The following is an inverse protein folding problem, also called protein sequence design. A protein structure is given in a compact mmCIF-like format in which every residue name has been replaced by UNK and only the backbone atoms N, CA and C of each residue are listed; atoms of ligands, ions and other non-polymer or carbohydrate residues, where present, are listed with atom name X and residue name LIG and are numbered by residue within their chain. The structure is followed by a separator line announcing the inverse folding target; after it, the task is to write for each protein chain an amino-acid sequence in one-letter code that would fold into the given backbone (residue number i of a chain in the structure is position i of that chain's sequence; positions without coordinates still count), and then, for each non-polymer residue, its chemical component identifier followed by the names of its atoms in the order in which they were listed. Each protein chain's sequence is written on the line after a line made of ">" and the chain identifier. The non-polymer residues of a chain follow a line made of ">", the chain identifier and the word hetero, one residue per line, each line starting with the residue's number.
data_IF_774289968698
#
_entry.id   IF_774289968698
#
_cell.length_a   1.000
_cell.length_b   1.000
_cell.length_c   1.000
_cell.angle_alpha   90.00
_cell.angle_beta   90.00
_cell.angle_gamma   90.00
#
_symmetry.space_group_name_H-M   'P 1'
#
loop_
_entity.id
_entity.type
_entity.pdbx_description
1 polymer ?
#
# COMPACT_ATOMS: atom_id res chain seq x y z
N UNK A 1 -1.62 -10.16 65.68
CA UNK A 1 -1.88 -10.07 64.12
C UNK A 1 -1.97 -8.91 63.36
N UNK A 2 -1.36 -7.80 63.15
CA UNK A 2 -0.64 -7.06 62.46
C UNK A 2 -0.05 -7.92 61.12
N UNK A 3 -0.57 -7.72 59.79
CA UNK A 3 -0.45 -8.04 58.69
C UNK A 3 -1.41 -8.13 57.29
N UNK A 4 -2.14 -7.71 56.87
CA UNK A 4 -2.84 -8.08 55.98
C UNK A 4 -3.70 -6.58 55.13
N UNK A 5 -2.85 -5.56 55.07
CA UNK A 5 -2.77 -4.06 54.17
C UNK A 5 -1.85 -3.71 53.10
N UNK A 6 -1.35 -4.85 52.66
CA UNK A 6 -0.58 -4.44 51.16
C UNK A 6 -0.70 -5.49 50.23
N UNK A 7 -2.11 -5.15 50.11
CA UNK A 7 -2.26 -6.13 48.76
C UNK A 7 -2.22 -5.35 47.20
N UNK A 8 -1.25 -4.99 46.88
CA UNK A 8 -0.55 -5.05 45.43
C UNK A 8 -1.33 -4.41 44.58
N UNK A 9 -1.37 -3.29 44.60
CA UNK A 9 -1.75 -1.82 43.53
C UNK A 9 -0.50 -2.49 42.25
N UNK A 10 -0.50 -3.69 41.77
CA UNK A 10 0.25 -3.84 40.40
C UNK A 10 -0.74 -2.88 39.44
N UNK A 11 -0.39 -1.30 39.34
CA UNK A 11 -0.57 -0.57 38.13
C UNK A 11 -0.65 -1.39 37.07
N UNK A 12 -1.94 -1.84 36.46
CA UNK A 12 -2.37 -2.36 35.01
C UNK A 12 -1.79 -1.22 34.01
N UNK A 13 -0.63 -0.97 33.88
CA UNK A 13 0.07 -0.39 33.10
C UNK A 13 -0.78 -1.16 32.05
N UNK A 14 -1.16 -0.12 30.53
CA UNK A 14 -1.60 -0.35 29.86
C UNK A 14 -0.12 -1.34 28.72
N UNK A 15 0.16 -2.13 28.25
CA UNK A 15 0.96 -2.75 27.30
C UNK A 15 0.77 -2.09 25.94
N UNK A 16 1.52 -1.25 25.72
CA UNK A 16 1.83 -0.32 24.36
C UNK A 16 0.97 -1.22 23.22
N UNK A 17 0.95 -2.63 23.47
CA UNK A 17 0.30 -3.23 22.27
C UNK A 17 -1.67 -3.48 22.04
N UNK A 18 -2.60 -2.79 23.81
CA UNK A 18 -3.74 -3.34 24.00
C UNK A 18 -3.72 -1.61 23.35
N UNK A 19 -3.01 -1.06 23.41
CA UNK A 19 -3.39 0.63 23.46
C UNK A 19 -3.41 1.16 22.20
N UNK A 20 -3.07 0.57 21.02
CA UNK A 20 -2.70 0.63 19.82
C UNK A 20 -4.65 -0.50 19.54
N UNK A 21 -5.10 0.44 18.17
CA UNK A 21 -6.47 -0.50 17.81
C UNK A 21 -5.57 -1.14 16.56
N UNK A 22 -6.02 -1.91 15.90
CA UNK A 22 -6.02 -1.94 14.37
C UNK A 22 -6.16 -0.72 13.80
N UNK A 23 -4.70 0.16 13.53
CA UNK A 23 -5.19 1.04 12.55
C UNK A 23 -5.75 0.24 11.36
N UNK A 24 -6.46 1.22 10.47
CA UNK A 24 -7.34 0.67 9.35
C UNK A 24 -5.93 1.15 8.29
N UNK A 25 -5.30 0.50 8.30
CA UNK A 25 -3.82 0.47 6.51
C UNK A 25 -4.37 1.47 5.68
N UNK A 26 -4.40 2.47 5.72
CA UNK A 26 -5.11 3.34 4.45
C UNK A 26 -4.64 3.04 3.56
N UNK A 27 -4.51 2.47 2.37
CA UNK A 27 -3.44 1.56 1.14
C UNK A 27 -3.09 2.75 0.49
N UNK A 28 -2.01 3.32 0.86
CA UNK A 28 -1.05 4.01 0.55
C UNK A 28 0.40 3.74 0.21
N UNK A 29 0.59 4.22 -1.18
CA UNK A 29 1.71 4.46 -1.48
C UNK A 29 2.80 5.24 -0.56
N UNK A 30 3.91 5.33 -0.69
CA UNK A 30 4.89 5.92 -0.06
C UNK A 30 6.16 6.49 -1.67
N UNK A 31 6.02 7.60 -1.16
CA UNK A 31 7.21 8.31 -1.81
C UNK A 31 8.76 8.09 -1.33
N UNK A 32 9.32 7.46 -2.09
CA UNK A 32 10.80 6.66 -1.51
C UNK A 32 11.71 8.11 -1.82
N UNK A 33 11.85 8.77 -3.02
CA UNK A 33 12.54 9.68 -3.27
C UNK A 33 11.92 10.60 -4.06
N UNK A 34 12.73 11.65 -3.94
CA UNK A 34 12.22 12.85 -4.67
C UNK A 34 13.34 13.79 -4.95
N UNK A 35 13.73 14.43 -5.63
CA UNK A 35 14.39 15.62 -6.15
C UNK A 35 13.90 16.89 -6.85
N UNK A 36 14.07 18.09 -5.79
CA UNK A 36 13.60 19.70 -6.89
C UNK A 36 12.32 19.11 -6.34
N UNK A 37 11.37 20.10 -6.31
CA UNK A 37 10.27 20.74 -6.14
C UNK A 37 8.69 19.71 -6.48
N UNK A 38 8.49 19.23 -5.53
CA UNK A 38 7.25 17.54 -5.47
C UNK A 38 6.20 18.50 -4.48
N UNK A 39 4.90 18.70 -5.20
CA UNK A 39 4.07 18.42 -4.81
C UNK A 39 2.93 17.47 -4.38
N UNK A 40 2.41 17.75 -3.31
CA UNK A 40 1.49 16.94 -3.29
C UNK A 40 -0.24 17.85 -2.90
N UNK A 41 -1.55 17.43 -3.69
CA UNK A 41 -2.63 17.59 -2.86
C UNK A 41 -3.45 16.45 -3.04
N UNK A 42 -3.98 16.66 -1.86
CA UNK A 42 -5.18 15.72 -0.90
C UNK A 42 -6.46 16.30 -1.28
N UNK A 43 -7.63 14.95 -1.23
CA UNK A 43 -8.78 15.11 -2.29
C UNK A 43 -9.36 16.89 -1.54
N UNK A 44 -9.52 17.80 -0.85
CA UNK A 44 -9.86 18.83 -0.45
C UNK A 44 -8.50 20.04 -0.23
N UNK A 45 -7.61 19.56 -0.49
CA UNK A 45 -6.15 20.27 -0.13
C UNK A 45 -5.60 21.94 -0.91
N UNK A 46 -4.88 22.25 -0.78
CA UNK A 46 -4.22 22.78 -1.82
C UNK A 46 -2.64 22.72 -2.17
N UNK A 47 -1.68 22.54 -2.85
CA UNK A 47 -0.86 22.08 -3.39
C UNK A 47 0.21 22.32 -2.56
N UNK A 48 0.83 21.44 -1.15
CA UNK A 48 1.69 21.66 -0.31
C UNK A 48 2.78 20.69 -0.74
N UNK A 49 4.07 21.31 -0.41
CA UNK A 49 5.56 20.58 -0.76
C UNK A 49 5.90 19.25 0.22
N UNK A 50 6.36 17.89 -0.56
CA UNK A 50 6.65 16.89 -0.24
C UNK A 50 7.51 16.46 0.67
N UNK A 51 6.75 15.43 1.66
CA UNK A 51 8.51 15.30 2.66
C UNK A 51 9.09 13.34 2.41
N UNK A 52 9.97 13.21 2.68
CA UNK A 52 10.78 11.98 2.41
C UNK A 52 9.80 11.34 2.89
N UNK A 53 9.27 10.24 2.28
CA UNK A 53 8.56 8.73 2.88
C UNK A 53 7.35 9.14 3.31
N UNK A 54 6.68 10.64 2.45
CA UNK A 54 5.22 10.74 2.46
C UNK A 54 4.21 9.51 1.75
N UNK A 55 2.70 9.84 2.53
CA UNK A 55 2.11 8.99 2.34
C UNK A 55 1.24 9.23 1.48
N UNK A 56 0.54 8.80 0.24
CA UNK A 56 0.00 8.84 -0.85
C UNK A 56 -0.73 7.87 -0.89
N UNK A 57 -2.39 8.63 -0.44
CA UNK A 57 -3.73 7.81 -0.53
C UNK A 57 -4.35 8.15 -1.88
N UNK A 58 -5.33 7.37 -1.97
CA UNK A 58 -5.96 7.47 -3.34
C UNK A 58 -6.92 8.57 -3.24
N UNK A 59 -7.16 9.32 -4.62
CA UNK A 59 -7.44 10.37 -4.68
C UNK A 59 -6.62 11.33 -4.31
N UNK A 60 -5.31 11.56 -4.14
CA UNK A 60 -4.14 12.27 -3.99
C UNK A 60 -3.50 12.87 -5.85
N UNK A 61 -2.82 13.70 -5.78
CA UNK A 61 -2.38 14.38 -6.88
C UNK A 61 -1.05 14.81 -6.23
N UNK A 62 0.00 14.08 -7.14
CA UNK A 62 1.50 14.49 -7.40
C UNK A 62 1.41 15.23 -8.51
N UNK A 63 2.20 16.29 -8.14
CA UNK A 63 3.15 17.47 -9.52
C UNK A 63 4.43 17.49 -9.12
N UNK A 64 4.88 17.05 -10.09
CA UNK A 64 6.98 17.75 -9.82
C UNK A 64 6.82 18.68 -10.88
N UNK A 65 7.26 19.60 -10.43
CA UNK A 65 7.92 21.29 -10.90
C UNK A 65 8.91 21.21 -12.49
N UNK A 66 9.50 21.47 -12.89
CA UNK A 66 10.76 21.46 -14.09
C UNK A 66 11.80 21.27 -13.10
N UNK A 67 12.81 20.67 -13.18
CA UNK A 67 13.86 19.92 -13.11
C UNK A 67 13.93 19.42 -11.94
N UNK A 68 12.52 18.46 -11.75
CA UNK A 68 12.23 17.41 -10.38
C UNK A 68 11.95 15.99 -10.94
N UNK A 69 12.07 15.67 -9.73
CA UNK A 69 11.95 13.78 -10.03
C UNK A 69 11.18 13.34 -8.72
N UNK A 70 10.33 12.25 -8.66
CA UNK A 70 9.71 11.49 -7.84
C UNK A 70 9.51 10.25 -7.93
N UNK A 71 10.01 9.40 -7.01
CA UNK A 71 10.07 7.96 -7.21
C UNK A 71 8.89 7.21 -5.97
N UNK A 72 7.71 7.18 -6.75
CA UNK A 72 6.63 6.44 -5.43
C UNK A 72 6.91 4.89 -5.52
N UNK A 73 6.56 4.36 -4.37
CA UNK A 73 6.74 2.92 -4.07
C UNK A 73 5.06 2.94 -4.03
N UNK A 74 4.85 1.61 -4.56
CA UNK A 74 3.33 1.28 -4.39
C UNK A 74 2.69 -0.10 -3.44
N UNK A 75 1.81 -0.95 -2.95
CA UNK A 75 1.77 -1.73 -1.87
C UNK A 75 1.76 -3.20 -2.17
N UNK A 76 2.13 -3.11 -3.60
CA UNK A 76 2.30 -4.38 -4.10
C UNK A 76 3.85 -4.59 -4.50
N UNK A 77 4.69 -3.08 -4.27
CA UNK A 77 6.24 -3.30 -4.23
C UNK A 77 6.55 -2.63 -5.67
N UNK A 78 5.38 -2.37 -6.91
CA UNK A 78 5.52 -1.76 -8.21
C UNK A 78 6.25 -0.50 -7.90
N UNK A 79 6.85 0.32 -8.94
CA UNK A 79 7.21 1.78 -8.73
C UNK A 79 7.17 3.19 -9.94
N UNK A 80 6.84 3.81 -9.41
CA UNK A 80 6.62 4.64 -10.78
C UNK A 80 7.77 5.91 -10.21
N UNK A 81 8.46 6.10 -11.36
CA UNK A 81 9.00 7.03 -11.32
C UNK A 81 8.63 8.24 -12.26
N UNK A 82 7.83 9.28 -11.60
CA UNK A 82 8.01 10.86 -12.13
C UNK A 82 8.98 11.57 -12.81
N UNK A 83 8.33 11.75 -14.29
CA UNK A 83 10.24 13.13 -14.58
C UNK A 83 9.25 14.50 -14.65
N UNK A 84 10.08 15.05 -14.99
CA UNK A 84 9.78 16.68 -14.52
C UNK A 84 8.54 16.94 -15.50
N UNK A 85 7.90 17.71 -14.87
CA UNK A 85 6.58 19.05 -15.48
C UNK A 85 5.53 17.79 -15.37
N UNK A 86 5.75 16.58 -14.45
CA UNK A 86 4.32 15.46 -14.22
C UNK A 86 3.46 15.72 -13.43
N UNK A 87 2.15 15.34 -13.97
CA UNK A 87 0.99 15.53 -12.97
C UNK A 87 0.17 13.83 -12.58
N UNK A 88 -0.07 13.44 -12.16
CA UNK A 88 -0.98 12.42 -11.50
C UNK A 88 -1.53 11.88 -10.28
N UNK A 89 -2.70 11.75 -11.16
CA UNK A 89 -3.74 11.03 -9.56
C UNK A 89 -3.92 10.37 -9.58
N UNK A 90 -3.64 9.65 -8.50
CA UNK A 90 -3.87 8.33 -7.55
C UNK A 90 -5.23 7.89 -7.08
N UNK A 91 -6.08 6.88 -8.20
CA UNK A 91 -7.28 7.42 -8.65
C UNK A 91 -7.41 6.06 -7.34
N UNK A 92 -6.87 4.91 -7.74
CA UNK A 92 -7.02 3.58 -7.17
C UNK A 92 -5.71 2.57 -6.60
N UNK A 93 -5.56 1.98 -5.61
CA UNK A 93 -4.45 1.22 -5.22
C UNK A 93 -4.51 -0.01 -5.00
N UNK A 94 -3.82 -1.23 -5.20
CA UNK A 94 -3.82 -2.30 -4.77
C UNK A 94 -3.35 -2.65 -3.68
N UNK A 95 -4.04 -3.41 -3.05
CA UNK A 95 -3.95 -3.78 -2.00
C UNK A 95 -2.90 -4.78 -2.00
N UNK A 96 -2.60 -5.25 -0.74
CA UNK A 96 -2.03 -6.56 0.07
C UNK A 96 -2.53 -7.32 0.65
N UNK A 97 -3.46 -8.00 0.80
CA UNK A 97 -3.58 -8.91 1.89
C UNK A 97 -3.00 -10.32 1.77
N UNK A 98 -2.70 -10.99 2.84
CA UNK A 98 -2.61 -12.54 2.86
C UNK A 98 -1.45 -13.06 1.85
N UNK A 99 -0.57 -12.02 1.81
CA UNK A 99 0.44 -12.69 0.15
C UNK A 99 0.28 -12.34 -1.23
N UNK A 100 -1.12 -12.16 -1.18
CA UNK A 100 -1.12 -11.16 -2.57
C UNK A 100 -1.58 -9.68 -2.87
N UNK A 101 -1.97 -10.00 -4.12
CA UNK A 101 -2.30 -8.41 -4.50
C UNK A 101 -3.71 -8.19 -4.68
N UNK A 102 -4.34 -7.28 -4.62
CA UNK A 102 -6.07 -7.42 -4.53
C UNK A 102 -6.16 -5.88 -4.94
N UNK A 103 -7.48 -6.16 -5.94
CA UNK A 103 -7.74 -4.99 -6.91
C UNK A 103 -7.00 -4.28 -7.94
N UNK A 104 -6.99 -3.14 -8.51
CA UNK A 104 -5.59 -2.79 -9.52
C UNK A 104 -5.65 -1.34 -8.73
N UNK A 105 -3.96 -1.12 -9.56
CA UNK A 105 -3.61 0.55 -8.76
C UNK A 105 -4.22 0.83 -10.33
N UNK A 106 -4.52 2.18 -10.19
CA UNK A 106 -5.28 3.14 -11.49
C UNK A 106 -4.74 4.38 -10.97
N UNK A 107 -3.65 4.82 -12.15
CA UNK A 107 -3.91 6.27 -12.39
C UNK A 107 -4.23 7.08 -13.55
N UNK A 108 -4.56 8.60 -13.18
CA UNK A 108 -4.38 9.17 -14.10
C UNK A 108 -3.36 10.00 -14.26
N UNK A 109 -3.10 10.62 -15.65
CA UNK A 109 -1.59 11.04 -15.93
C UNK A 109 -2.28 12.37 -16.93
N UNK A 110 -1.79 13.53 -15.96
CA UNK A 110 -2.71 14.94 -16.80
C UNK A 110 -1.16 15.54 -17.24
N UNK A 111 -0.14 15.58 -17.42
CA UNK A 111 1.43 16.05 -17.75
C UNK A 111 2.75 15.04 -17.79
N UNK A 112 3.49 15.58 -17.88
CA UNK A 112 4.50 14.85 -17.71
C UNK A 112 5.39 13.62 -18.51
N UNK A 113 5.59 13.23 -17.64
CA UNK A 113 6.20 11.48 -17.93
C UNK A 113 6.68 10.56 -16.98
N UNK A 114 6.13 9.10 -17.11
CA UNK A 114 6.34 8.69 -16.46
C UNK A 114 6.74 7.08 -16.51
N UNK A 115 7.96 6.79 -16.13
CA UNK A 115 8.38 5.32 -15.96
C UNK A 115 7.95 4.53 -14.94
N UNK A 116 7.54 3.11 -15.32
CA UNK A 116 6.40 2.35 -14.33
C UNK A 116 7.51 0.50 -14.62
N UNK A 117 7.56 0.18 -13.38
CA UNK A 117 8.10 -1.29 -12.78
C UNK A 117 6.92 -1.95 -12.34
N UNK A 118 6.19 -2.38 -13.40
CA UNK A 118 4.84 -3.34 -12.16
C UNK A 118 5.61 -4.69 -12.10
N UNK A 119 6.03 -5.37 -10.59
CA UNK A 119 6.52 -6.11 -10.16
C UNK A 119 5.58 -7.39 -10.41
N UNK A 120 4.34 -7.04 -10.20
CA UNK A 120 3.21 -8.46 -10.28
C UNK A 120 2.95 -8.66 -11.89
N UNK A 121 3.35 -10.21 -11.59
CA UNK A 121 3.25 -11.15 -12.81
C UNK A 121 1.91 -12.04 -12.70
N UNK A 122 1.13 -11.88 -12.35
CA UNK A 122 -0.08 -12.23 -12.56
C UNK A 122 -1.14 -12.18 -13.59
N UNK A 123 -1.69 -13.38 -13.75
CA UNK A 123 -2.73 -13.64 -15.14
C UNK A 123 -3.10 -12.21 -15.32
N UNK A 124 -3.59 -11.47 -14.99
CA UNK A 124 -4.42 -10.25 -15.03
C UNK A 124 -4.15 -8.79 -15.00
N UNK A 125 -4.45 -7.70 -15.23
CA UNK A 125 -3.94 -6.30 -16.01
C UNK A 125 -4.00 -5.93 -13.85
N UNK A 126 -3.42 -5.67 -13.32
CA UNK A 126 -2.84 -5.34 -12.37
C UNK A 126 -3.08 -3.55 -12.07
N UNK A 127 -2.72 -2.73 -13.37
CA UNK A 127 -2.31 -1.43 -13.12
C UNK A 127 -2.40 -1.03 -14.44
N UNK A 128 -3.05 0.23 -14.79
CA UNK A 128 -3.84 1.19 -15.48
C UNK A 128 -3.54 2.28 -15.67
N UNK A 129 -2.71 2.94 -16.27
CA UNK A 129 -2.97 4.47 -16.56
C UNK A 129 -4.03 4.93 -17.36
N UNK A 130 -4.82 6.12 -17.14
CA UNK A 130 -5.57 6.67 -17.79
C UNK A 130 -5.10 8.35 -18.08
N UNK A 131 -5.19 8.37 -19.32
CA UNK A 131 -5.21 9.91 -19.76
C UNK A 131 -7.11 10.70 -20.29
N UNK A 132 -6.90 11.94 -20.56
CA UNK A 132 -8.09 12.17 -21.32
C UNK A 132 -8.87 11.22 -22.19
N UNK A 133 -8.47 10.60 -23.29
CA UNK A 133 -8.64 9.75 -24.34
C UNK A 133 -8.27 8.54 -24.05
N UNK A 134 -7.49 8.16 -23.74
CA UNK A 134 -6.48 6.38 -23.73
C UNK A 134 -6.47 6.29 -22.52
N UNK A 135 -6.65 4.70 -22.40
CA UNK A 135 -6.09 3.84 -21.32
C UNK A 135 -4.98 3.32 -21.89
N UNK A 136 -4.05 2.67 -20.52
CA UNK A 136 -3.02 1.85 -21.22
C UNK A 136 -3.21 1.01 -20.28
N UNK A 137 -3.62 -0.44 -20.21
CA UNK A 137 -3.75 -1.56 -19.27
C UNK A 137 -2.39 -2.45 -19.32
N UNK A 138 -1.96 -3.01 -18.12
CA UNK A 138 -0.50 -3.16 -18.02
C UNK A 138 -0.62 -4.20 -17.34
N UNK A 139 0.30 -5.39 -17.33
CA UNK A 139 0.40 -6.55 -17.13
C UNK A 139 1.84 -7.28 -16.91
N UNK A 140 2.73 -6.92 -15.47
CA UNK A 140 4.15 -7.17 -15.18
C UNK A 140 5.19 -6.45 -16.03
N UNK A 141 5.16 -5.74 -16.27
CA UNK A 141 5.55 -4.70 -17.29
C UNK A 141 6.48 -3.77 -16.72
N UNK A 142 8.08 -3.37 -17.26
CA UNK A 142 8.52 -2.22 -17.36
C UNK A 142 8.25 -1.20 -18.34
N UNK A 143 7.88 -0.19 -18.64
CA UNK A 143 7.84 0.67 -19.58
C UNK A 143 7.80 1.95 -19.34
N UNK A 144 7.49 2.94 -20.59
CA UNK A 144 7.44 4.46 -20.62
C UNK A 144 5.94 4.76 -20.90
N UNK A 145 5.22 6.13 -19.96
CA UNK A 145 4.52 6.48 -20.97
C UNK A 145 4.68 8.11 -20.79
N UNK A 146 4.80 9.15 -21.82
CA UNK A 146 4.96 10.65 -21.50
C UNK A 146 4.11 11.20 -22.57
N UNK A 147 4.18 12.51 -22.31
CA UNK A 147 3.60 13.51 -23.69
C UNK A 147 4.40 14.57 -23.98
N UNK A 148 4.22 14.53 -24.97
CA UNK A 148 4.95 15.88 -25.75
C UNK A 148 3.95 16.67 -26.43
N UNK A 149 4.22 17.95 -26.46
CA UNK A 149 3.49 18.90 -27.15
C UNK A 149 3.67 18.41 -28.87
N UNK A 150 3.01 18.36 -29.59
CA UNK A 150 2.86 18.73 -31.49
C UNK A 150 3.17 20.11 -32.07
N UNK A 151 3.35 20.28 -33.13
CA UNK A 151 3.53 21.87 -33.18
C UNK A 151 2.32 22.39 -33.29
N UNK A 152 0.89 21.82 -33.25
CA UNK A 152 -0.50 22.30 -33.22
C UNK A 152 -0.80 22.79 -31.96
N UNK A 153 0.38 22.35 -30.65
CA UNK A 153 0.28 22.56 -29.10
C UNK A 153 -0.56 21.50 -28.67
N UNK A 154 -0.77 20.76 -29.50
CA UNK A 154 -1.69 19.36 -28.68
C UNK A 154 -0.83 18.00 -28.05
N UNK A 155 -1.31 17.54 -27.10
CA UNK A 155 -0.55 16.87 -26.32
C UNK A 155 -0.50 15.46 -27.19
N UNK A 156 0.87 14.80 -27.68
CA UNK A 156 0.88 13.20 -27.84
C UNK A 156 1.35 12.75 -26.60
N UNK A 157 1.02 11.13 -26.94
CA UNK A 157 0.96 10.36 -26.30
C UNK A 157 2.01 9.02 -26.35
N UNK A 158 3.12 9.27 -25.85
CA UNK A 158 4.28 8.44 -26.30
C UNK A 158 3.92 7.49 -25.34
N UNK A 159 4.06 5.73 -25.71
CA UNK A 159 3.39 4.63 -24.58
C UNK A 159 4.95 3.91 -25.50
N UNK A 160 5.93 2.82 -24.70
CA UNK A 160 6.55 2.14 -25.36
C UNK A 160 7.20 1.06 -23.46
N UNK A 161 7.46 0.25 -24.08
CA UNK A 161 7.51 -1.50 -23.80
C UNK A 161 8.88 -2.06 -23.61
N UNK A 162 9.73 -2.14 -22.27
CA UNK A 162 11.14 -2.48 -22.29
C UNK A 162 10.75 -4.17 -21.79
N UNK A 163 10.07 -4.48 -20.87
CA UNK A 163 9.29 -5.97 -20.58
C UNK A 163 8.20 -5.89 -20.52
N UNK A 164 7.46 -7.00 -21.06
CA UNK A 164 6.14 -7.43 -21.01
C UNK A 164 5.31 -7.00 -21.92
N UNK A 165 3.77 -6.78 -21.62
CA UNK A 165 3.05 -6.25 -22.77
C UNK A 165 2.00 -5.16 -22.06
N UNK A 166 1.69 -4.15 -22.94
CA UNK A 166 0.83 -3.00 -22.49
C UNK A 166 -0.29 -3.20 -23.72
N UNK A 167 -2.19 -3.42 -23.22
CA UNK A 167 -2.30 -2.87 -24.36
C UNK A 167 -2.80 -0.78 -24.16
N UNK A 168 -2.88 -1.04 -25.42
CA UNK A 168 -3.33 0.75 -25.28
C UNK A 168 -4.13 0.87 -25.92
N UNK A 169 -5.80 1.29 -25.45
CA UNK A 169 -7.24 1.69 -26.04
C UNK A 169 -7.48 3.42 -25.72
N UNK A 170 -8.75 3.48 -26.71
CA UNK A 170 -9.12 5.05 -26.58
C UNK A 170 -10.61 4.32 -25.89
N UNK A 171 -10.34 5.69 -25.23
CA UNK A 171 -12.01 5.82 -23.73
C UNK A 171 -13.01 5.99 -24.67
N UNK A 172 -13.19 6.46 -25.72
CA UNK A 172 -14.04 6.93 -26.13
C UNK A 172 -14.49 5.70 -27.20
N UNK A 173 -13.58 5.07 -27.69
CA UNK A 173 -13.86 3.80 -28.96
C UNK A 173 -13.28 2.66 -28.34
N UNK A 174 -13.81 1.73 -27.95
CA UNK A 174 -13.19 0.60 -27.49
C UNK A 174 -12.82 -0.47 -28.74
N UNK A 175 -12.99 0.01 -29.76
CA UNK A 175 -12.72 -0.86 -30.74
C UNK A 175 -11.21 -0.08 -31.52
N UNK A 176 -10.38 1.24 -30.37
CA UNK A 176 -9.48 1.47 -30.99
C UNK A 176 -8.32 0.96 -29.71
N UNK A 177 -8.02 -0.15 -29.79
CA UNK A 177 -7.19 -0.77 -29.30
C UNK A 177 -6.17 -1.45 -29.97
N UNK A 178 -4.84 -1.34 -29.24
CA UNK A 178 -3.97 -2.34 -29.81
C UNK A 178 -3.21 -2.80 -28.46
N UNK A 179 -1.87 -3.78 -28.90
CA UNK A 179 -1.36 -4.03 -28.10
C UNK A 179 0.78 -3.86 -28.26
N UNK A 180 0.85 -3.27 -27.34
CA UNK A 180 2.59 -2.84 -27.22
C UNK A 180 3.13 -4.45 -26.61
N UNK A 181 4.26 -4.72 -27.80
CA UNK A 181 5.32 -6.09 -27.15
C UNK A 181 6.66 -5.50 -26.44
N UNK A 182 7.55 -6.05 -26.19
CA UNK A 182 8.58 -5.86 -25.60
C UNK A 182 9.77 -4.86 -26.76
N UNK A 183 9.74 -3.83 -26.57
CA UNK A 183 11.07 -3.30 -27.59
C UNK A 183 10.08 -2.14 -29.16
N UNK A 184 8.67 -2.08 -28.30
CA UNK A 184 7.91 -1.48 -29.16
C UNK A 184 7.60 -0.19 -28.27
N UNK A 185 7.07 0.69 -29.25
CA UNK A 185 6.72 1.99 -28.88
C UNK A 185 5.18 2.46 -29.66
N UNK A 186 4.50 3.29 -29.14
CA UNK A 186 3.59 3.66 -29.91
C UNK A 186 3.31 5.21 -29.82
N UNK A 187 2.91 6.16 -30.84
CA UNK A 187 2.55 7.62 -30.58
C UNK A 187 1.16 7.44 -30.52
N UNK A 188 0.27 8.16 -29.84
CA UNK A 188 -0.89 8.62 -30.14
C UNK A 188 -1.06 10.18 -30.32
N UNK A 189 -1.46 10.78 -31.59
CA UNK A 189 -1.67 11.54 -31.73
C UNK A 189 -2.94 12.61 -31.18
N UNK A 190 -2.55 13.75 -30.71
CA UNK A 190 -3.38 14.88 -30.22
C UNK A 190 -4.39 13.78 -29.07
N UNK A 191 -3.81 12.42 -28.38
CA UNK A 191 -4.73 11.39 -27.82
C UNK A 191 -5.70 11.05 -28.29
N UNK A 192 -5.78 10.52 -29.74
CA UNK A 192 -7.28 10.29 -31.10
C UNK A 192 -6.21 9.60 -32.06
N UNK A 193 -5.30 9.44 -32.61
CA UNK A 193 -4.71 8.85 -33.79
C UNK A 193 -3.86 8.01 -33.39
N UNK A 194 -3.83 6.80 -33.23
CA UNK A 194 -3.14 6.01 -33.01
C UNK A 194 -2.04 5.54 -34.08
N UNK A 195 -1.00 5.74 -33.85
CA UNK A 195 0.12 4.90 -34.76
C UNK A 195 0.68 3.50 -34.99
N UNK A 196 1.12 2.96 -35.80
CA UNK A 196 1.57 1.18 -35.97
C UNK A 196 2.80 0.97 -34.34
N UNK A 197 1.90 0.17 -34.14
CA UNK A 197 3.02 -0.26 -32.60
C UNK A 197 4.12 -0.80 -33.60
N UNK A 198 5.59 -0.62 -33.11
CA UNK A 198 6.66 -0.68 -34.19
C UNK A 198 7.87 -0.93 -32.91
N UNK A 199 8.60 -1.33 -33.28
CA UNK A 199 10.22 -1.16 -32.97
C UNK A 199 10.74 0.05 -32.91
N UNK A 200 11.35 0.95 -32.22
CA UNK A 200 12.22 1.91 -32.53
C UNK A 200 13.65 2.03 -31.32
N UNK A 201 14.67 2.35 -31.82
CA UNK A 201 15.60 2.63 -31.21
C UNK A 201 15.70 3.40 -30.07
N UNK A 202 15.29 4.16 -29.91
CA UNK A 202 15.09 4.90 -28.67
C UNK A 202 14.35 3.88 -27.42
N UNK A 203 13.61 3.56 -27.82
CA UNK A 203 12.95 2.35 -27.30
C UNK A 203 14.14 1.51 -26.44
N UNK A 204 15.11 1.11 -27.41
CA UNK A 204 16.55 0.24 -26.59
C UNK A 204 17.30 1.15 -26.19
N UNK A 205 17.51 2.38 -25.98
CA UNK A 205 18.61 3.06 -25.79
C UNK A 205 18.05 4.00 -24.01
N UNK A 206 16.74 4.03 -23.79
CA UNK A 206 16.15 4.16 -22.70
C UNK A 206 16.40 3.96 -21.53
N UNK A 207 16.78 4.27 -20.61
CA UNK A 207 16.56 3.55 -19.22
C UNK A 207 15.24 3.63 -18.55
N UNK A 208 14.94 2.18 -18.31
CA UNK A 208 13.40 1.72 -17.78
C UNK A 208 13.51 1.85 -16.20
N UNK A 209 15.06 1.38 -15.99
CA UNK A 209 14.72 1.58 -14.34
C UNK A 209 13.87 2.90 -13.52
N UNK A 210 12.62 2.14 -12.88
CA UNK A 210 11.54 3.00 -12.31
C UNK A 210 12.30 3.47 -10.71
N UNK A 211 13.97 2.48 -10.52
CA UNK A 211 14.44 2.95 -9.08
C UNK A 211 15.64 3.77 -9.20
N UNK A 212 16.00 4.17 -10.72
CA UNK A 212 17.33 5.07 -10.55
C UNK A 212 16.96 6.40 -10.28
N UNK A 213 17.76 6.62 -9.36
CA UNK A 213 17.83 7.92 -9.20
C UNK A 213 19.35 9.16 -10.15
N UNK A 214 19.78 8.46 -11.08
CA UNK A 214 20.83 9.08 -11.53
C UNK A 214 19.97 9.52 -12.92
N UNK A 215 19.21 9.68 -13.17
CA UNK A 215 18.65 10.54 -14.60
C UNK A 215 18.30 12.11 -14.04
N UNK A 216 20.07 12.58 -14.66
CA UNK A 216 19.55 14.29 -14.30
C UNK A 216 18.43 14.94 -15.27
N UNK A 217 18.27 15.73 -14.49
CA UNK A 217 17.65 17.27 -15.19
C UNK A 217 18.40 17.13 -16.46
N UNK A 218 17.06 16.79 -17.41
CA UNK A 218 17.94 17.30 -19.52
C UNK A 218 17.99 16.09 -20.25
N UNK A 219 18.28 14.58 -19.25
CA UNK A 219 18.86 13.20 -20.15
C UNK A 219 17.35 13.17 -21.18
N UNK A 220 16.57 13.35 -20.49
CA UNK A 220 15.38 13.28 -21.41
C UNK A 220 14.84 14.32 -22.30
N UNK A 221 15.45 15.06 -22.35
CA UNK A 221 15.14 16.14 -23.43
C UNK A 221 16.23 16.26 -24.55
N UNK A 222 17.22 15.28 -24.42
CA UNK A 222 18.12 14.66 -25.16
C UNK A 222 17.22 13.63 -26.13
N UNK A 223 17.04 13.11 -25.45
CA UNK A 223 16.25 12.06 -26.11
C UNK A 223 15.43 12.25 -26.87
N UNK A 224 14.23 13.44 -25.88
CA UNK A 224 12.99 13.83 -27.05
C UNK A 224 13.04 14.24 -28.04
N UNK A 225 14.11 15.21 -28.95
CA UNK A 225 14.32 15.34 -30.00
C UNK A 225 14.98 13.87 -31.05
N UNK A 226 15.53 13.36 -30.43
CA UNK A 226 16.06 11.94 -31.35
C UNK A 226 14.76 11.19 -31.66
N UNK A 227 14.12 10.92 -30.72
CA UNK A 227 12.58 10.32 -30.42
C UNK A 227 11.74 10.53 -31.40
N UNK A 228 11.60 12.07 -31.90
CA UNK A 228 10.44 13.16 -32.41
C UNK A 228 11.30 12.89 -34.00
N UNK A 229 12.46 13.30 -34.01
CA UNK A 229 12.98 12.50 -35.36
C UNK A 229 13.02 11.38 -35.76
N UNK A 230 13.28 10.08 -34.95
CA UNK A 230 13.18 8.59 -35.70
C UNK A 230 11.64 8.46 -36.06
N UNK A 231 10.48 8.84 -34.82
CA UNK A 231 9.12 8.72 -35.15
C UNK A 231 9.04 9.53 -36.57
N UNK A 232 9.31 11.00 -36.78
CA UNK A 232 8.34 11.24 -38.25
C UNK A 232 9.44 10.64 -39.02
N UNK A 233 10.45 9.83 -39.12
CA UNK A 233 11.10 9.24 -40.21
C UNK A 233 10.42 7.86 -40.33
N UNK A 234 9.83 7.45 -39.54
CA UNK A 234 9.30 5.89 -39.54
C UNK A 234 7.82 6.01 -39.22
N UNK A 235 7.06 6.61 -39.02
CA UNK A 235 5.38 7.19 -39.03
C UNK A 235 5.18 6.16 -39.73
N UNK A 236 4.18 5.59 -39.05
CA UNK A 236 3.10 4.55 -39.66
C UNK A 236 1.35 4.30 -39.35
N UNK A 237 0.70 4.72 -39.84
CA UNK A 237 -0.90 4.56 -39.92
C UNK A 237 -1.09 3.58 -39.19
N UNK A 238 -2.00 3.44 -38.27
CA UNK A 238 -2.45 2.13 -37.93
C UNK A 238 -3.31 1.39 -38.81
N UNK A 239 -2.56 0.09 -38.22
CA UNK A 239 -4.18 -0.94 -39.32
C UNK A 239 -3.84 -1.88 -38.26
N UNK A 240 -5.13 -2.29 -37.37
CA UNK A 240 -4.94 -3.49 -37.17
C UNK A 240 -4.81 -5.01 -37.28
N UNK A 241 -3.96 -5.47 -36.53
CA UNK A 241 -4.30 -7.43 -37.28
C UNK A 241 -5.53 -7.61 -36.97
N UNK A 242 -6.52 -7.69 -36.99
CA UNK A 242 -7.36 -8.56 -36.56
C UNK A 242 -7.73 -9.77 -35.79
N UNK A 243 -6.46 -10.42 -36.60
CA UNK A 243 -6.36 -11.94 -36.24
C UNK A 243 -5.69 -12.62 -34.91
N UNK A 244 -4.58 -11.33 -34.81
CA UNK A 244 -3.52 -11.18 -33.95
C UNK A 244 -4.68 -10.66 -32.23
N UNK A 245 -5.39 -9.65 -32.64
CA UNK A 245 -6.17 -9.00 -32.07
C UNK A 245 -7.09 -9.92 -31.60
N UNK A 246 -7.93 -10.71 -32.17
CA UNK A 246 -9.04 -11.48 -31.95
C UNK A 246 -8.45 -12.75 -30.61
N UNK A 247 -7.33 -12.76 -30.99
CA UNK A 247 -6.45 -14.01 -30.28
C UNK A 247 -6.77 -13.25 -28.90
N UNK A 248 -5.47 -12.10 -28.64
CA UNK A 248 -5.46 -11.93 -27.80
C UNK A 248 -6.89 -11.08 -26.62
N UNK A 249 -8.04 -10.72 -27.42
CA UNK A 249 -9.18 -10.59 -26.80
C UNK A 249 -9.85 -11.60 -26.42
N UNK A 250 -9.50 -12.77 -26.75
CA UNK A 250 -10.29 -13.72 -26.37
C UNK A 250 -9.56 -14.32 -24.68
N UNK A 251 -8.02 -14.15 -24.55
CA UNK A 251 -7.06 -14.76 -23.50
C UNK A 251 -7.10 -13.42 -22.46
N UNK A 252 -7.50 -12.49 -23.21
CA UNK A 252 -8.10 -11.23 -21.91
C UNK A 252 -9.56 -11.59 -21.81
N UNK A 253 -10.23 -12.05 -22.37
CA UNK A 253 -11.73 -11.79 -21.70
C UNK A 253 -11.48 -13.37 -20.73
N UNK A 254 -10.93 -14.22 -21.00
CA UNK A 254 -10.78 -15.18 -19.71
C UNK A 254 -9.86 -14.94 -18.24
N UNK A 255 -8.93 -14.38 -18.71
CA UNK A 255 -8.08 -13.76 -17.68
C UNK A 255 -8.91 -12.53 -16.36
N UNK A 256 -10.15 -11.91 -17.24
CA UNK A 256 -10.97 -10.86 -16.75
C UNK A 256 -11.99 -11.71 -16.10
N UNK A 257 -12.68 -12.79 -16.65
CA UNK A 257 -13.63 -13.72 -15.93
C UNK A 257 -12.89 -14.23 -14.82
N UNK A 258 -11.69 -14.55 -15.18
CA UNK A 258 -10.75 -15.20 -13.71
C UNK A 258 -10.37 -14.21 -12.63
N UNK A 259 -10.07 -12.98 -13.21
CA UNK A 259 -10.18 -11.96 -12.04
C UNK A 259 -11.83 -11.48 -11.39
N UNK A 260 -12.48 -11.37 -11.99
CA UNK A 260 -13.61 -11.27 -11.45
C UNK A 260 -14.69 -12.85 -10.44
N UNK A 261 -13.87 -13.86 -10.44
CA UNK A 261 -14.13 -15.01 -9.75
C UNK A 261 -13.19 -15.12 -8.65
N UNK A 262 -12.02 -14.47 -8.98
CA UNK A 262 -10.97 -14.39 -7.74
C UNK A 262 -11.52 -12.90 -7.02
N UNK A 263 -11.73 -11.74 -7.55
CA UNK A 263 -12.10 -11.10 -6.77
C UNK A 263 -13.71 -10.85 -5.77
N UNK A 264 -14.48 -11.70 -6.28
CA UNK A 264 -15.87 -12.04 -5.38
C UNK A 264 -15.28 -12.73 -4.07
N UNK A 265 -14.67 -13.56 -4.55
CA UNK A 265 -14.15 -14.11 -2.95
C UNK A 265 -13.19 -13.70 -2.46
N UNK A 266 -12.67 -12.82 -2.70
CA UNK A 266 -11.55 -11.89 -2.31
C UNK A 266 -12.61 -10.23 -1.54
N UNK A 267 -13.64 -9.82 -2.27
CA UNK A 267 -14.41 -9.11 -1.62
C UNK A 267 -14.86 -10.08 -0.43
N UNK A 268 -15.38 -10.91 -0.01
CA UNK A 268 -15.93 -11.89 1.09
C UNK A 268 -14.40 -12.22 2.06
N UNK A 269 -13.74 -12.27 1.81
CA UNK A 269 -12.47 -12.61 2.59
C UNK A 269 -12.42 -11.22 3.20
N UNK A 270 -12.15 -10.14 2.29
CA UNK A 270 -11.93 -8.63 2.77
C UNK A 270 -13.31 -8.05 3.35
N UNK A 271 -14.35 -8.52 3.42
CA UNK A 271 -15.51 -8.26 4.07
C UNK A 271 -15.06 -8.71 5.66
N UNK A 272 -15.36 -9.84 5.40
CA UNK A 272 -14.91 -11.13 6.89
C UNK A 272 -13.79 -9.97 8.09
N UNK A 273 -12.76 -9.96 6.79
CA UNK A 273 -11.59 -9.24 7.82
C UNK A 273 -12.07 -8.02 8.62
N UNK A 274 -12.49 -7.13 7.81
CA UNK A 274 -13.04 -6.00 8.41
C UNK A 274 -14.22 -5.94 9.22
N UNK A 275 -14.97 -6.84 9.35
CA UNK A 275 -15.75 -7.30 10.61
C UNK A 275 -15.28 -7.70 11.59
N UNK A 276 -14.33 -8.22 11.84
CA UNK A 276 -12.88 -9.26 12.38
C UNK A 276 -12.71 -8.44 13.30
N UNK A 277 -12.03 -7.00 12.85
CA UNK A 277 -11.55 -6.48 12.75
C UNK A 277 -12.34 -5.36 13.26
N UNK A 278 -13.87 -4.80 12.83
CA UNK A 278 -14.67 -3.99 13.98
C UNK A 278 -14.93 -4.75 15.10
N UNK A 279 -14.80 -5.66 15.07
CA UNK A 279 -15.76 -6.55 16.39
C UNK A 279 -14.42 -6.25 17.51
N UNK A 280 -13.25 -6.62 17.21
CA UNK A 280 -12.25 -6.39 17.96
C UNK A 280 -12.21 -5.23 18.79
N UNK A 281 -12.14 -3.85 17.84
CA UNK A 281 -12.00 -2.77 18.44
C UNK A 281 -13.44 -2.66 19.12
N UNK A 282 -14.25 -2.75 18.59
CA UNK A 282 -15.57 -2.89 19.61
C UNK A 282 -15.92 -3.00 20.78
N UNK A 283 -14.81 -4.35 21.04
CA UNK A 283 -14.58 -5.37 22.24
C UNK A 283 -13.93 -4.52 23.25
N UNK A 284 -12.75 -4.17 22.36
CA UNK A 284 -11.93 -3.82 23.41
C UNK A 284 -12.00 -1.95 23.61
N UNK A 285 -13.24 -1.36 23.31
CA UNK A 285 -13.00 0.08 23.38
C UNK A 285 -14.50 -0.48 25.01
N UNK A 286 -15.32 -1.81 24.74
CA UNK A 286 -16.24 -1.72 26.24
C UNK A 286 -15.18 -2.53 27.16
N UNK A 287 -14.18 -3.36 26.64
CA UNK A 287 -13.36 -3.75 28.11
C UNK A 287 -12.37 -2.68 28.48
N UNK A 288 -11.89 -1.17 27.59
CA UNK A 288 -11.15 0.28 27.93
C UNK A 288 -12.45 0.72 29.20
N UNK A 289 -13.49 0.94 28.58
CA UNK A 289 -14.59 1.34 29.24
C UNK A 289 -15.01 0.59 30.90
N UNK A 290 -15.46 -0.74 30.67
CA UNK A 290 -15.58 -1.58 31.76
C UNK A 290 -14.05 -1.17 33.12
N UNK A 291 -13.31 -1.16 32.66
CA UNK A 291 -11.78 -1.21 33.18
C UNK A 291 -12.00 0.19 34.07
N UNK A 292 -11.81 1.08 33.24
CA UNK A 292 -12.69 2.33 33.67
C UNK A 292 -13.75 2.84 35.09
N UNK A 293 -14.78 1.65 34.96
CA UNK A 293 -15.85 2.25 35.64
C UNK A 293 -15.58 1.16 36.68
N UNK A 294 -14.95 0.42 36.91
CA UNK A 294 -14.25 -0.92 38.15
C UNK A 294 -12.88 0.11 38.54
N UNK A 295 -12.54 1.04 37.85
CA UNK A 295 -11.62 1.78 38.72
C UNK A 295 -11.78 3.23 39.61
N UNK A 296 -13.08 3.63 38.91
CA UNK A 296 -13.76 4.30 39.66
C UNK A 296 -14.25 4.29 41.10
N UNK A 297 -15.19 3.03 40.44
CA UNK A 297 -15.93 2.03 41.61
C UNK A 297 -15.14 1.71 42.87
N UNK A 298 -13.51 1.25 42.78
CA UNK A 298 -12.54 1.00 43.82
C UNK A 298 -12.35 2.16 44.03
N UNK A 299 -12.44 3.45 43.69
CA UNK A 299 -11.61 4.48 44.54
C UNK A 299 -12.97 5.11 45.27
N UNK A 300 -14.00 4.91 44.74
CA UNK A 300 -15.09 5.14 45.74
C UNK A 300 -15.09 4.40 46.71
N UNK A 301 -14.81 3.26 46.31
CA UNK A 301 -15.12 2.37 48.05
C UNK A 301 -13.69 2.71 48.69
N UNK A 302 -12.60 2.85 48.52
CA UNK A 302 -11.85 3.38 48.99
C UNK A 302 -12.03 4.73 49.85
N UNK A 303 -12.23 5.51 49.20
CA UNK A 303 -13.05 6.82 50.13
C UNK A 303 -13.94 6.29 51.16
N UNK A 304 -14.90 5.67 51.04
CA UNK A 304 -15.79 4.54 51.61
C UNK A 304 -15.14 4.24 53.08
N UNK A 305 -14.26 3.21 52.31
CA UNK A 305 -13.23 2.77 53.42
C UNK A 305 -12.86 3.29 54.45
N UNK A 306 -12.00 4.96 54.00
CA UNK A 306 -11.38 5.40 54.71
C UNK A 306 -12.26 6.31 55.78
N UNK A 307 -13.35 6.76 55.06
CA UNK A 307 -14.33 7.98 56.13
C UNK A 307 -14.72 6.84 57.32
N UNK A 308 -14.72 4.82 57.17
CA UNK A 308 -15.49 4.27 57.95
C UNK A 308 -14.55 3.97 59.23
N UNK A 309 -13.42 3.98 58.25
CA UNK A 309 -11.78 3.77 59.50
C UNK A 309 -12.25 5.10 60.12
N UNK A 310 -11.73 6.36 59.85
CA UNK A 310 -11.64 7.82 60.40
C UNK A 310 -13.30 7.46 61.85
N UNK A 311 -13.87 7.47 61.39
CA UNK A 311 -15.37 7.30 62.82
C UNK A 311 -15.27 6.41 63.56
N UNK A 312 -14.22 5.22 63.36
CA UNK A 312 -13.99 4.02 64.33
C UNK A 312 -13.39 4.48 65.28
N UNK A 313 -12.15 4.89 64.55
CA UNK A 313 -10.85 5.44 65.47
C UNK A 313 -11.85 6.59 66.06
N UNK A 314 -12.79 7.56 65.90
CA UNK A 314 -13.03 8.15 66.77
C UNK A 314 -13.90 7.68 68.31
N UNK A 315 -15.05 6.80 67.48
CA UNK A 315 -15.63 6.62 68.89
C UNK A 315 -14.64 5.75 69.53
N UNK A 316 -13.76 4.59 69.12
CA UNK A 316 -13.11 4.10 69.88
C UNK A 316 -11.93 4.85 71.04
N UNK A 317 -11.83 5.73 70.46
CA UNK A 317 -11.33 7.17 71.58
C UNK A 317 -12.51 7.95 72.56
N UNK A 318 -13.80 8.10 71.98
CA UNK A 318 -15.39 7.89 72.81
C UNK A 318 -14.79 7.03 74.10
N UNK A 319 -14.93 5.51 73.46
CA UNK A 319 -15.51 4.44 74.04
C UNK A 319 -14.45 4.58 75.38
N UNK A 320 -12.57 4.81 75.18
CA UNK A 320 -11.24 4.82 75.97
C UNK A 320 -12.00 5.76 76.71
N UNK A 321 -12.94 7.03 77.10
CA UNK A 321 -12.90 8.37 77.00
C UNK A 321 -13.56 8.20 78.18
N UNK A 322 -14.84 7.14 78.01
CA UNK A 322 -16.18 6.84 78.67
C UNK A 322 -15.69 5.43 79.66
N UNK A 323 -15.37 4.84 79.49
CA UNK A 323 -14.96 3.94 80.66
C UNK A 323 -14.13 4.70 81.69
N UNK A 324 -13.59 5.49 81.50
CA UNK A 324 -13.71 6.54 82.79
C UNK A 324 -14.22 7.29 83.71
N UNK A 325 -15.82 7.28 82.98
CA UNK A 325 -17.04 7.62 84.01
C UNK A 325 -17.98 6.65 84.39
N UNK A 326 -19.00 7.38 84.67
CA UNK A 326 -19.92 6.21 85.37
C UNK A 326 -21.10 6.56 84.77
N UNK A 327 -21.19 6.42 83.53
CA UNK A 327 -22.62 6.52 82.40
C UNK A 327 -22.78 5.57 81.42
N UNK A 328 -23.87 4.34 82.12
CA UNK A 328 -23.62 3.03 81.19
C UNK A 328 -24.66 3.19 79.85
N UNK A 329 -25.48 4.27 79.71
CA UNK A 329 -26.58 4.66 78.68
C UNK A 329 -25.40 4.86 77.54
N UNK A 330 -24.02 5.77 77.73
CA UNK A 330 -23.24 6.21 76.76
C UNK A 330 -22.33 5.09 76.10
N UNK A 331 -21.89 4.52 77.07
CA UNK A 331 -21.00 3.23 76.59
C UNK A 331 -22.18 2.35 75.82
N UNK A 332 -22.99 1.74 76.41
CA UNK A 332 -24.21 1.14 74.83
C UNK A 332 -24.53 1.70 74.00
N UNK A 333 -24.54 3.20 73.99
CA UNK A 333 -24.72 3.82 72.58
C UNK A 333 -23.41 3.61 71.82
N UNK A 334 -22.15 3.92 71.77
CA UNK A 334 -21.21 3.56 71.38
C UNK A 334 -21.27 2.42 71.07
N UNK A 335 -21.38 1.36 71.82
CA UNK A 335 -21.16 -0.23 71.19
C UNK A 335 -22.21 -0.56 70.04
N UNK A 336 -23.18 0.07 69.79
CA UNK A 336 -24.06 -0.08 69.06
C UNK A 336 -23.63 0.44 67.82
N UNK A 337 -22.90 1.72 67.83
CA UNK A 337 -22.75 2.41 66.64
C UNK A 337 -21.26 1.96 66.01
N UNK A 338 -20.20 1.32 66.91
CA UNK A 338 -19.47 0.16 66.46
C UNK A 338 -19.55 -0.92 66.19
N UNK A 339 -20.94 -1.51 66.61
CA UNK A 339 -21.38 -2.82 65.87
C UNK A 339 -21.49 -2.39 64.31
N UNK A 340 -22.79 -1.12 64.43
CA UNK A 340 -23.03 -0.59 62.71
C UNK A 340 -21.48 -0.57 62.27
N UNK A 341 -20.78 -0.18 62.49
CA UNK A 341 -19.59 0.11 61.54
C UNK A 341 -18.59 -0.84 61.40
N UNK A 342 -19.08 -2.42 61.91
CA UNK A 342 -18.61 -3.58 61.32
C UNK A 342 -19.33 -3.90 60.45
N UNK A 343 -20.85 -4.01 60.26
CA UNK A 343 -21.49 -4.37 59.54
C UNK A 343 -21.07 -3.76 57.83
N UNK A 344 -21.34 -2.52 58.13
CA UNK A 344 -20.66 -1.60 57.03
C UNK A 344 -19.08 -2.06 56.30
N UNK A 345 -18.55 -2.48 57.48
CA UNK A 345 -16.65 -2.60 56.81
C UNK A 345 -17.38 -3.93 56.44
N UNK A 346 -18.04 -5.02 56.90
CA UNK A 346 -18.47 -6.23 56.30
C UNK A 346 -18.58 -6.01 54.66
N UNK A 347 -19.32 -5.30 54.34
CA UNK A 347 -20.44 -4.74 53.24
C UNK A 347 -19.46 -4.22 52.35
N UNK A 348 -18.40 -3.51 52.56
CA UNK A 348 -17.26 -2.87 51.76
C UNK A 348 -15.96 -4.17 51.30
N UNK A 349 -15.95 -4.96 52.11
CA UNK A 349 -14.85 -6.28 52.15
C UNK A 349 -15.88 -6.70 51.29
N UNK A 350 -16.99 -7.06 50.64
CA UNK A 350 -17.86 -7.87 49.84
C UNK A 350 -17.65 -7.26 48.63
N UNK A 351 -18.32 -5.98 48.52
CA UNK A 351 -18.34 -5.08 47.28
C UNK A 351 -16.75 -5.28 46.76
N UNK A 352 -15.97 -5.14 47.29
CA UNK A 352 -14.15 -4.95 47.22
C UNK A 352 -14.34 -6.61 46.69
N UNK A 353 -14.36 -7.28 47.34
CA UNK A 353 -14.22 -8.73 46.69
C UNK A 353 -14.99 -9.41 45.31
N UNK A 354 -16.27 -8.20 45.12
CA UNK A 354 -16.73 -8.69 43.92
C UNK A 354 -16.08 -7.98 42.66
N UNK A 355 -15.27 -6.33 43.06
CA UNK A 355 -14.83 -5.71 41.97
C UNK A 355 -13.52 -6.49 41.91
N UNK A 356 -12.76 -7.32 42.49
CA UNK A 356 -11.86 -8.32 42.25
C UNK A 356 -11.81 -9.56 41.10
N UNK A 357 -13.19 -9.69 41.49
CA UNK A 357 -13.86 -11.00 40.73
C UNK A 357 -14.07 -10.36 39.47
N UNK A 358 -14.67 -9.46 39.08
CA UNK A 358 -14.72 -8.61 37.73
C UNK A 358 -13.42 -8.16 37.36
N UNK A 359 -12.10 -7.59 38.12
CA UNK A 359 -11.62 -7.16 37.54
C UNK A 359 -10.57 -8.59 36.60
N UNK A 360 -10.47 -10.28 37.27
CA UNK A 360 -10.04 -11.23 36.95
C UNK A 360 -10.39 -11.51 35.73
N UNK A 361 -11.92 -11.19 35.08
CA UNK A 361 -12.85 -11.59 34.09
C UNK A 361 -12.36 -10.56 33.16
N UNK A 362 -12.15 -9.41 33.48
CA UNK A 362 -11.48 -8.54 32.45
C UNK A 362 -10.14 -8.64 31.95
N UNK A 363 -9.26 -9.04 32.80
CA UNK A 363 -7.77 -9.84 32.47
C UNK A 363 -7.93 -10.38 31.51
N UNK A 364 -8.46 -11.74 32.07
CA UNK A 364 -8.80 -12.82 30.89
C UNK A 364 -9.38 -12.05 29.50
N UNK A 365 -10.21 -12.01 29.30
CA UNK A 365 -11.22 -11.39 28.15
C UNK A 365 -10.18 -10.30 27.28
N UNK A 366 -9.21 -9.50 28.38
CA UNK A 366 -7.98 -8.37 27.43
C UNK A 366 -6.90 -9.60 26.93
N UNK A 367 -6.93 -10.54 27.36
CA UNK A 367 -5.91 -11.85 27.44
C UNK A 367 -5.93 -12.67 26.27
N UNK A 368 -7.22 -12.69 26.10
CA UNK A 368 -7.83 -13.46 24.75
C UNK A 368 -7.83 -12.18 23.22
N UNK A 369 -8.58 -11.52 23.08
CA UNK A 369 -8.24 -9.94 22.59
C UNK A 369 -6.40 -9.92 21.92
N UNK A 370 -5.79 -9.62 22.99
CA UNK A 370 -4.30 -9.90 22.65
C UNK A 370 -3.81 -10.83 21.57
N UNK A 371 -4.16 -12.56 22.57
CA UNK A 371 -4.45 -13.67 21.73
C UNK A 371 -4.70 -13.52 20.19
N UNK A 372 -5.86 -13.34 19.88
CA UNK A 372 -6.58 -12.88 18.92
C UNK A 372 -5.57 -12.07 17.86
N UNK A 373 -5.26 -10.81 18.54
CA UNK A 373 -4.47 -9.88 17.72
C UNK A 373 -3.52 -10.20 17.41
N UNK A 374 -2.48 -10.92 18.01
CA UNK A 374 -1.21 -12.03 17.88
C UNK A 374 -1.67 -12.87 16.71
N UNK A 375 -2.52 -13.61 16.86
CA UNK A 375 -2.73 -14.30 15.59
C UNK A 375 -3.21 -14.22 14.30
N UNK A 376 -3.93 -12.84 14.49
CA UNK A 376 -4.02 -12.16 13.29
C UNK A 376 -2.90 -11.53 12.09
N UNK A 377 -2.03 -10.92 13.53
CA UNK A 377 -0.87 -10.04 13.33
C UNK A 377 0.34 -10.98 12.41
N UNK A 378 0.21 -12.47 13.34
CA UNK A 378 1.59 -13.37 13.43
C UNK A 378 1.42 -14.41 11.55
N UNK A 379 -0.11 -14.38 11.27
CA UNK A 379 -0.36 -14.84 9.32
C UNK A 379 -0.10 -13.68 8.63
N UNK A 380 -0.48 -12.19 9.22
CA UNK A 380 0.12 -10.97 8.64
C UNK A 380 1.90 -11.59 8.21
N UNK A 381 2.65 -11.84 9.07
CA UNK A 381 4.01 -11.73 9.16
C UNK A 381 4.69 -12.82 8.43
N UNK A 382 4.33 -13.92 8.78
CA UNK A 382 4.47 -15.32 8.09
C UNK A 382 4.06 -15.21 6.21
N UNK A 383 2.88 -14.45 5.59
CA UNK A 383 2.75 -13.65 4.71
C UNK A 383 4.05 -13.09 4.20
N UNK A 384 4.42 -12.25 5.06
CA UNK A 384 5.10 -11.25 4.54
C UNK A 384 6.58 -11.69 4.72
N UNK A 385 6.79 -13.24 5.02
CA UNK A 385 8.16 -13.69 5.02
C UNK A 385 7.94 -14.66 3.67
N UNK A 386 6.87 -15.32 3.39
CA UNK A 386 6.78 -16.10 2.25
C UNK A 386 6.89 -15.42 1.20
N UNK A 387 6.84 -13.51 1.36
CA UNK A 387 6.34 -12.97 -0.30
C UNK A 387 8.17 -12.65 -0.29
N UNK A 388 9.06 -11.90 0.91
CA UNK A 388 10.61 -12.14 0.77
C UNK A 388 11.27 -13.29 0.76
N UNK A 389 10.98 -14.01 1.09
CA UNK A 389 11.77 -15.54 0.05
C UNK A 389 11.36 -15.62 -1.18
N UNK A 390 9.78 -15.42 -1.76
CA UNK A 390 9.47 -15.57 -3.20
C UNK A 390 10.45 -14.02 -3.88
N UNK A 391 10.62 -13.07 -3.14
CA UNK A 391 11.21 -11.80 -3.96
C UNK A 391 12.64 -12.32 -3.59
N UNK A 392 13.42 -12.64 -2.62
CA UNK A 392 14.70 -13.28 -2.92
C UNK A 392 15.04 -14.00 -4.44
N UNK A 393 14.05 -15.59 -4.70
CA UNK A 393 14.38 -16.15 -5.30
C UNK A 393 13.98 -15.65 -6.74
N UNK A 394 13.05 -14.78 -6.88
CA UNK A 394 13.01 -13.62 -8.07
C UNK A 394 14.27 -13.08 -8.33
N UNK A 395 14.96 -12.59 -7.37
CA UNK A 395 16.20 -11.46 -7.94
C UNK A 395 17.08 -12.66 -7.93
N UNK A 396 17.15 -13.78 -7.89
CA UNK A 396 18.44 -14.70 -8.18
C UNK A 396 18.10 -14.83 -9.27
N UNK A 397 16.93 -15.10 -9.98
CA UNK A 397 16.10 -15.71 -11.63
C UNK A 397 16.43 -15.17 -12.44
N UNK A 398 16.23 -13.45 -11.99
CA UNK A 398 16.99 -12.56 -12.91
C UNK A 398 18.13 -12.13 -12.73
N UNK A 399 18.93 -12.22 -12.02
CA UNK A 399 20.31 -12.22 -11.75
C UNK A 399 20.89 -12.76 -13.21
N UNK A 400 20.40 -14.76 -12.71
CA UNK A 400 21.08 -15.09 -13.79
C UNK A 400 20.39 -15.52 -15.23
N UNK A 401 19.53 -14.53 -15.43
CA UNK A 401 18.54 -14.12 -16.61
C UNK A 401 19.89 -12.64 -17.46
N UNK A 402 20.15 -12.25 -16.33
CA UNK A 402 20.64 -10.78 -17.44
C UNK A 402 22.44 -11.79 -17.32
N UNK A 403 22.90 -12.22 -16.75
CA UNK A 403 24.40 -13.71 -16.93
C UNK A 403 24.50 -13.61 -17.98
N UNK A 404 23.18 -14.51 -18.23
CA UNK A 404 22.68 -15.38 -19.73
C UNK A 404 22.72 -14.55 -20.51
N UNK A 405 22.33 -13.10 -20.89
CA UNK A 405 22.03 -12.11 -21.57
C UNK A 405 23.40 -11.55 -21.70
N UNK A 406 24.21 -11.01 -20.46
CA UNK A 406 25.43 -10.46 -20.70
C UNK A 406 26.56 -11.28 -21.91
N UNK A 407 26.37 -12.66 -21.87
CA UNK A 407 27.28 -13.66 -21.80
C UNK A 407 27.01 -14.29 -23.51
N UNK A 408 25.29 -13.69 -24.07
CA UNK A 408 24.94 -13.96 -25.19
C UNK A 408 25.72 -12.71 -26.24
N UNK A 409 25.91 -11.51 -25.11
CA UNK A 409 26.24 -10.02 -25.60
C UNK A 409 27.34 -10.27 -26.66
N UNK A 410 28.39 -10.51 -25.13
CA UNK A 410 29.68 -10.77 -25.48
C UNK A 410 29.79 -12.28 -26.38
N UNK A 411 29.15 -13.17 -26.81
CA UNK A 411 29.49 -13.76 -27.89
C UNK A 411 29.14 -13.34 -28.87
N UNK A 412 27.79 -12.54 -29.14
CA UNK A 412 27.36 -12.10 -30.55
C UNK A 412 28.97 -10.55 -31.32
N UNK A 413 29.14 -9.98 -29.77
CA UNK A 413 30.62 -9.08 -30.07
C UNK A 413 31.91 -9.27 -30.65
N UNK A 414 32.31 -10.76 -30.50
CA UNK A 414 33.28 -11.57 -30.76
C UNK A 414 33.15 -12.71 -32.20
N UNK A 415 31.88 -12.60 -32.51
CA UNK A 415 31.72 -12.96 -34.31
C UNK A 415 32.28 -12.14 -34.78
N UNK A 416 32.72 -12.58 -35.90
CA UNK A 416 33.45 -12.03 -36.89
C UNK A 416 32.61 -11.81 -37.93
N UNK A 417 32.65 -10.24 -38.71
CA UNK A 417 31.80 -9.81 -39.33
C UNK A 417 31.14 -10.83 -40.43
N UNK A 418 29.76 -10.51 -40.96
CA UNK A 418 29.67 -11.57 -42.18
C UNK A 418 30.42 -11.03 -43.27
N UNK A 419 31.23 -12.01 -44.55
CA UNK A 419 31.56 -11.98 -45.50
C UNK A 419 30.44 -11.18 -46.38
N UNK A 420 31.21 -9.50 -46.63
CA UNK A 420 30.29 -8.93 -47.48
C UNK A 420 30.08 -10.21 -49.06
N UNK A 421 28.52 -10.02 -49.34
CA UNK A 421 28.00 -10.53 -50.55
C UNK A 421 28.20 -10.33 -51.73
N UNK A 422 29.20 -10.58 -52.60
CA UNK A 422 29.72 -9.96 -53.97
C UNK A 422 28.51 -9.22 -55.04
N UNK A 423 28.69 -7.94 -55.18
CA UNK A 423 28.02 -7.55 -56.31
C UNK A 423 27.68 -8.26 -57.37
N UNK A 424 26.51 -8.44 -57.54
CA UNK A 424 25.75 -9.00 -59.05
C UNK A 424 26.15 -8.95 -60.18
N UNK A 425 27.34 -9.37 -60.73
CA UNK A 425 27.78 -9.25 -62.11
C UNK A 425 26.90 -9.56 -62.90
N UNK A 426 26.83 -8.27 -64.04
CA UNK A 426 26.25 -8.35 -65.23
C UNK A 426 26.73 -9.61 -65.94
N UNK A 427 25.58 -10.44 -66.55
CA UNK A 427 26.21 -11.20 -67.69
C UNK A 427 26.16 -11.34 -68.81
N UNK A 428 27.10 -11.64 -69.49
CA UNK A 428 27.87 -11.82 -70.61
C UNK A 428 26.53 -11.65 -72.03
N UNK A 429 26.62 -11.12 -73.29
CA UNK A 429 25.11 -11.08 -74.02
C UNK A 429 25.87 -12.27 -74.51
N UNK A 430 24.88 -13.38 -74.87
CA UNK A 430 25.04 -14.86 -75.76
C UNK A 430 25.29 -14.75 -77.58
N UNK A 431 26.50 -15.03 -77.62
CA UNK A 431 26.85 -14.82 -79.30
C UNK A 431 26.72 -16.64 -79.40
N UNK A 432 25.96 -16.49 -80.35
CA UNK A 432 25.66 -18.28 -80.41
C UNK A 432 27.16 -18.23 -81.73
N UNK A 433 26.79 -19.59 -81.89
CA UNK A 433 27.04 -20.46 -83.66
C UNK A 433 27.54 -21.99 -83.16
N UNK A 434 26.78 -22.43 -84.20
CA UNK A 434 26.77 -23.77 -84.94
C UNK A 434 26.39 -25.48 -83.53
#
# INVERSE_FOLDING_TARGET
>A
MRNVIHVLFVILALRPDFASGFDYETLTARLFYFKGEVLIKTLETEFAPVEKGELISAGDTLKTSSKSLAIISLPDGSKLKLGESTEITLEKLVERIEGESFGKTSIIMRAGRVLIDVINKGKEPVFEIKTKNVALGVRGTRFFAGFDKNDQGENDLWASVERGEIVVQNLSNDQTADALENGQGMIIEGGKTFTQPQKYNWVRDMNYDASSKDEGVGHFQKIKERRKREFSKRRQNWKRNQARWKKKKEIWSRFKAQYKKKLEKFHAIRAKFIERRKKFNQERKNLIKQKGDLIDQAKSLKGQSRKLRKKRQQLVGKMRKANGSNSPNEKNKIRRQLLELKKKGKELRDARGKILVARKKLIEKRDQLIQFKRKETGEIKKIKQVQQSQKKLMQRQLKKQMEKQQLRDKRRRRRPPLPNSPAGGSAPPNSGTQ
#
